data_IF_927135685854
#
_entry.id   IF_927135685854
#
_cell.length_a   1.000
_cell.length_b   1.000
_cell.length_c   1.000
_cell.angle_alpha   90.00
_cell.angle_beta   90.00
_cell.angle_gamma   90.00
#
_symmetry.space_group_name_H-M   'P 1'
#
loop_
_entity.id
_entity.type
_entity.pdbx_description
1 polymer ?
#
# COMPACT_ATOMS: atom_id res chain seq x y z
N UNK A 1 2.80 -9.51 17.88
CA UNK A 1 2.34 -8.38 18.26
C UNK A 1 2.36 -6.81 17.39
N UNK A 2 4.06 -7.10 17.32
CA UNK A 2 5.15 -6.18 16.37
C UNK A 2 4.63 -6.49 14.44
N UNK A 3 4.98 -7.69 14.22
CA UNK A 3 4.22 -7.93 12.90
C UNK A 3 3.03 -8.37 12.55
N UNK A 4 2.00 -8.09 13.20
CA UNK A 4 0.65 -7.67 13.34
C UNK A 4 0.29 -6.30 12.42
N UNK A 5 1.05 -5.69 13.27
CA UNK A 5 0.68 -4.19 12.47
C UNK A 5 1.19 -3.95 11.28
N UNK A 6 2.59 -4.38 11.41
CA UNK A 6 3.08 -4.34 10.25
C UNK A 6 2.13 -5.08 8.59
N UNK A 7 1.61 -5.84 9.03
CA UNK A 7 0.49 -6.63 8.46
C UNK A 7 -0.56 -5.63 7.63
N UNK A 8 -1.00 -5.05 9.12
CA UNK A 8 -2.47 -4.23 9.16
C UNK A 8 -1.84 -2.89 8.48
N UNK A 9 -0.82 -2.14 8.52
CA UNK A 9 -0.53 -1.17 8.17
C UNK A 9 -0.30 -1.51 6.56
N UNK A 10 0.17 -2.35 5.96
CA UNK A 10 0.05 -3.23 4.87
C UNK A 10 -1.22 -2.59 4.21
N UNK A 11 -2.09 -3.70 4.67
CA UNK A 11 -3.64 -3.68 4.17
C UNK A 11 -4.25 -2.46 4.29
N UNK A 12 -3.72 -1.43 4.93
CA UNK A 12 -4.45 -0.16 5.33
C UNK A 12 -3.82 0.66 3.63
N UNK A 13 -2.54 -0.02 3.16
CA UNK A 13 -2.09 1.23 2.30
C UNK A 13 -3.06 0.56 1.17
N UNK A 14 -3.39 -0.12 1.11
CA UNK A 14 -4.15 -1.18 -0.08
C UNK A 14 -5.64 -0.13 0.20
N UNK A 15 -6.16 -0.25 0.88
CA UNK A 15 -7.67 -0.03 1.04
C UNK A 15 -7.71 1.69 0.71
N UNK A 16 -6.39 2.54 1.42
CA UNK A 16 -6.33 3.90 0.37
C UNK A 16 -6.47 4.02 -0.97
N UNK A 17 -5.93 2.87 -1.97
CA UNK A 17 -6.06 2.74 -2.80
C UNK A 17 -7.94 2.45 -3.60
N UNK A 18 -7.99 1.56 -2.87
CA UNK A 18 -9.74 1.65 -2.77
C UNK A 18 -10.34 2.55 -2.68
N UNK A 19 -9.84 3.38 -1.70
CA UNK A 19 -11.00 4.20 -1.35
C UNK A 19 -10.91 5.67 -2.79
N UNK A 20 -9.55 5.91 -3.09
CA UNK A 20 -9.50 6.55 -3.67
C UNK A 20 -10.38 6.06 -5.38
N UNK A 21 -10.34 5.04 -5.61
CA UNK A 21 -11.36 4.40 -6.67
C UNK A 21 -13.00 4.95 -6.83
N UNK A 22 -13.43 4.45 -5.27
CA UNK A 22 -14.86 5.44 -4.88
C UNK A 22 -14.66 6.45 -4.91
N UNK A 23 -13.81 7.71 -4.39
CA UNK A 23 -14.30 8.89 -4.88
C UNK A 23 -15.00 9.39 -6.03
N UNK A 24 -14.65 9.50 -7.08
CA UNK A 24 -15.90 9.71 -8.09
C UNK A 24 -16.87 9.50 -8.36
N UNK A 25 -17.08 8.40 -7.42
CA UNK A 25 -18.68 8.07 -7.30
C UNK A 25 -19.50 8.68 -6.06
N UNK A 26 -18.28 9.36 -5.24
CA UNK A 26 -19.18 10.37 -4.16
C UNK A 26 -19.31 11.29 -4.58
N UNK A 27 -20.68 12.10 -4.42
CA UNK A 27 -20.97 13.16 -4.98
C UNK A 27 -20.19 14.43 -4.68
N UNK A 28 -19.11 15.01 -4.66
CA UNK A 28 -18.10 15.52 -3.79
C UNK A 28 -17.55 16.84 -5.25
N UNK A 29 -17.36 17.87 -5.29
CA UNK A 29 -16.35 18.55 -5.78
C UNK A 29 -15.26 18.56 -6.38
N UNK A 30 -15.09 18.79 -7.90
CA UNK A 30 -13.68 18.31 -8.37
C UNK A 30 -12.39 18.44 -7.33
N UNK A 31 -12.63 19.52 -6.77
CA UNK A 31 -11.36 19.72 -6.10
C UNK A 31 -11.27 19.09 -4.79
N UNK A 32 -11.96 18.46 -4.24
CA UNK A 32 -12.41 18.24 -2.74
C UNK A 32 -11.61 16.60 -3.32
N UNK A 33 -12.75 16.00 -4.69
CA UNK A 33 -11.11 14.65 -5.28
C UNK A 33 -10.37 15.06 -5.36
N UNK A 34 -9.43 15.98 -5.86
CA UNK A 34 -8.50 15.85 -6.22
C UNK A 34 -7.32 16.07 -4.79
N UNK A 35 -8.23 16.63 -4.15
CA UNK A 35 -7.71 17.28 -2.86
C UNK A 35 -7.29 15.66 -1.87
N UNK A 36 -8.53 15.24 -1.07
CA UNK A 36 -9.03 13.57 -1.14
C UNK A 36 -7.60 12.98 -1.84
N UNK A 37 -7.69 12.60 -2.92
CA UNK A 37 -6.63 11.35 -3.64
C UNK A 37 -5.43 12.07 -3.24
N UNK A 38 -4.70 13.01 -3.00
CA UNK A 38 -3.68 13.51 -3.52
C UNK A 38 -3.39 12.80 -2.09
N UNK A 39 -3.88 13.35 -0.96
CA UNK A 39 -3.72 13.32 0.57
C UNK A 39 -3.31 11.55 0.86
N UNK A 40 -4.49 10.60 -0.10
CA UNK A 40 -4.92 9.39 -0.11
C UNK A 40 -3.49 8.54 -0.75
N UNK A 41 -3.14 9.26 -1.69
CA UNK A 41 -1.68 8.47 -2.32
C UNK A 41 -0.32 8.87 -1.12
N UNK A 42 -0.44 10.06 -0.69
CA UNK A 42 0.69 10.40 0.40
C UNK A 42 0.89 9.24 1.26
N UNK A 43 -0.66 9.12 2.08
CA UNK A 43 -1.05 8.34 3.43
C UNK A 43 -0.66 6.95 2.66
N UNK A 44 -1.04 6.42 1.58
CA UNK A 44 -0.93 5.37 1.25
C UNK A 44 0.72 4.80 1.07
N UNK A 45 1.74 5.54 0.61
CA UNK A 45 2.71 5.55 -0.02
C UNK A 45 3.37 5.58 1.77
N UNK A 46 2.78 6.24 2.57
CA UNK A 46 3.31 6.23 4.10
C UNK A 46 3.57 5.01 4.69
N UNK A 47 2.23 4.26 4.76
CA UNK A 47 1.90 3.50 5.86
C UNK A 47 2.50 2.22 4.89
N UNK A 48 2.92 1.99 3.78
CA UNK A 48 3.27 1.32 3.15
C UNK A 48 4.81 1.41 3.59
N UNK A 49 5.61 1.93 3.64
CA UNK A 49 7.31 2.22 3.92
C UNK A 49 6.88 1.78 5.13
N UNK A 50 6.12 2.74 5.95
CA UNK A 50 6.34 2.13 7.34
C UNK A 50 6.08 0.66 8.05
N UNK A 51 4.53 0.00 7.37
CA UNK A 51 4.62 -1.48 7.09
C UNK A 51 5.86 -2.24 6.77
N UNK A 52 6.44 -1.75 5.38
CA UNK A 52 7.78 -2.37 5.54
C UNK A 52 8.44 -2.39 6.48
N UNK A 53 9.19 -1.62 6.99
CA UNK A 53 10.43 -1.09 8.13
C UNK A 53 9.73 -1.83 9.69
N UNK A 54 8.46 -2.13 9.73
CA UNK A 54 8.07 -2.09 11.07
C UNK A 54 7.96 -3.74 10.78
N UNK A 55 7.93 -4.66 9.63
CA UNK A 55 7.86 -5.94 9.14
C UNK A 55 9.19 -6.15 9.13
N UNK A 56 10.29 -5.92 8.68
CA UNK A 56 11.23 -5.80 8.78
C UNK A 56 12.21 -7.28 7.37
N UNK A 57 13.03 -7.57 7.96
CA UNK A 57 14.12 -8.67 7.20
C UNK A 57 13.29 -9.61 6.49
N UNK A 58 12.65 -10.53 7.58
CA UNK A 58 11.56 -11.44 7.13
C UNK A 58 10.76 -11.45 5.73
N UNK A 59 10.14 -10.24 5.81
CA UNK A 59 9.00 -9.89 4.73
C UNK A 59 9.84 -9.54 3.61
N UNK A 60 10.90 -8.95 4.02
CA UNK A 60 11.75 -8.21 2.26
C UNK A 60 12.50 -9.63 1.43
N UNK A 61 12.49 -10.72 3.09
CA UNK A 61 13.17 -11.52 2.11
C UNK A 61 12.22 -12.34 1.15
N UNK A 62 10.69 -12.62 1.76
CA UNK A 62 9.79 -12.70 1.41
C UNK A 62 9.16 -12.39 0.23
N UNK A 63 9.55 -10.57 -0.37
CA UNK A 63 9.15 -10.27 -1.53
C UNK A 63 10.28 -10.57 -2.07
N UNK A 64 11.53 -10.45 -1.93
CA UNK A 64 12.73 -10.60 -2.93
C UNK A 64 12.42 -12.49 -3.26
N UNK A 65 12.24 -13.30 -2.57
CA UNK A 65 12.16 -14.67 -3.22
C UNK A 65 11.06 -15.01 -4.09
N UNK A 66 9.90 -14.10 -3.87
CA UNK A 66 8.61 -13.92 -4.69
C UNK A 66 8.80 -13.31 -6.28
N UNK A 67 9.79 -12.34 -6.08
CA UNK A 67 9.92 -11.35 -7.69
C UNK A 67 11.12 -12.52 -8.22
N UNK A 68 12.17 -12.63 -7.54
CA UNK A 68 13.32 -13.24 -7.98
C UNK A 68 12.86 -14.76 -8.46
N UNK A 69 11.99 -15.91 -7.95
CA UNK A 69 11.13 -16.98 -8.47
C UNK A 69 10.62 -16.53 -9.90
N UNK A 70 10.09 -15.57 -10.18
CA UNK A 70 9.50 -14.44 -11.09
C UNK A 70 10.38 -14.69 -12.56
N UNK A 71 11.97 -14.33 -12.08
CA UNK A 71 12.94 -14.39 -13.13
C UNK A 71 13.25 -15.34 -13.92
N UNK A 72 13.07 -16.69 -12.87
CA UNK A 72 14.08 -18.54 -13.12
C UNK A 72 12.57 -18.53 -14.58
N UNK A 73 11.18 -18.36 -14.04
CA UNK A 73 10.04 -19.15 -14.77
C UNK A 73 10.26 -18.12 -16.32
N UNK A 74 10.99 -16.84 -16.46
CA UNK A 74 10.77 -16.53 -17.74
C UNK A 74 12.20 -16.59 -18.56
N UNK A 75 13.45 -17.42 -18.10
CA UNK A 75 14.46 -17.60 -18.85
C UNK A 75 14.40 -19.08 -19.37
#
# INVERSE_FOLDING_TARGET
MKKTLGYLLFVLSFVAWGVIALLPFLEITKVQIASFTTMLIIAGEVFFWLSLLFLGKDFISKIKVFFTRKKDLIS
#
